data_IF_142199812964
#
_entry.id   IF_142199812964
#
_cell.length_a   1.000
_cell.length_b   1.000
_cell.length_c   1.000
_cell.angle_alpha   90.00
_cell.angle_beta   90.00
_cell.angle_gamma   90.00
#
_symmetry.space_group_name_H-M   'P 1'
#
loop_
_entity.id
_entity.type
_entity.pdbx_description
1 polymer ?
#
# COMPACT_ATOMS: atom_id res chain seq x y z
N UNK A 1 7.58 -30.48 -23.66
CA UNK A 1 6.51 -29.22 -23.87
C UNK A 1 5.70 -29.33 -23.01
N UNK A 2 5.35 -27.89 -22.57
CA UNK A 2 4.10 -27.90 -21.83
C UNK A 2 3.32 -27.72 -22.20
N UNK A 3 1.92 -28.58 -21.26
CA UNK A 3 0.25 -28.75 -21.69
C UNK A 3 0.31 -27.50 -21.90
N UNK A 4 -0.92 -26.60 -22.02
CA UNK A 4 -2.12 -26.01 -21.99
C UNK A 4 -2.20 -25.75 -20.04
N UNK A 5 -2.29 -27.21 -19.52
CA UNK A 5 -3.00 -27.35 -18.12
C UNK A 5 -1.67 -26.50 -17.25
N UNK A 6 -0.60 -27.30 -17.70
CA UNK A 6 0.91 -26.69 -17.02
C UNK A 6 1.15 -25.55 -17.15
N UNK A 7 0.81 -24.45 -18.27
CA UNK A 7 0.92 -23.10 -18.35
C UNK A 7 -0.11 -22.63 -18.04
N UNK A 8 -1.26 -22.84 -17.62
CA UNK A 8 -2.41 -22.33 -16.91
C UNK A 8 -2.07 -22.48 -15.52
N UNK A 9 -1.67 -23.41 -14.59
CA UNK A 9 -1.29 -23.86 -13.08
C UNK A 9 -0.08 -23.02 -13.23
N UNK A 10 0.45 -22.39 -13.77
CA UNK A 10 1.90 -21.57 -13.61
C UNK A 10 1.52 -19.70 -13.47
N UNK A 11 -0.05 -19.43 -14.74
CA UNK A 11 -0.39 -18.66 -15.04
C UNK A 11 -0.88 -18.00 -13.36
N UNK A 12 0.07 -16.80 -12.78
CA UNK A 12 -1.06 -15.19 -12.22
C UNK A 12 -0.71 -14.29 -12.57
N UNK A 13 -1.11 -13.18 -11.93
CA UNK A 13 -1.34 -12.03 -12.47
C UNK A 13 0.30 -10.78 -12.20
N UNK A 14 0.66 -11.74 -10.86
CA UNK A 14 1.97 -11.33 -10.22
C UNK A 14 3.21 -11.77 -11.40
N UNK A 15 3.05 -12.91 -12.07
CA UNK A 15 3.97 -13.32 -13.20
C UNK A 15 3.63 -12.86 -14.17
N UNK A 16 5.52 -12.95 -14.96
CA UNK A 16 5.14 -12.19 -16.28
C UNK A 16 5.59 -13.39 -17.32
N UNK A 17 4.65 -13.23 -18.76
CA UNK A 17 4.92 -14.88 -19.36
C UNK A 17 6.36 -15.23 -19.64
N UNK A 18 7.39 -14.22 -19.50
CA UNK A 18 8.36 -14.86 -20.11
C UNK A 18 9.31 -15.46 -18.80
N UNK A 19 8.58 -15.16 -17.60
CA UNK A 19 8.95 -15.98 -16.45
C UNK A 19 8.65 -17.40 -16.14
N UNK A 20 7.06 -17.57 -17.22
CA UNK A 20 6.84 -18.48 -17.12
C UNK A 20 7.26 -19.25 -18.33
N UNK A 21 7.70 -18.68 -19.36
CA UNK A 21 7.87 -18.89 -20.49
C UNK A 21 9.20 -19.74 -19.76
N UNK A 22 10.37 -19.01 -19.26
CA UNK A 22 11.65 -19.68 -18.90
C UNK A 22 11.47 -21.17 -18.09
N UNK A 23 10.36 -21.05 -16.90
CA UNK A 23 10.58 -21.80 -15.94
C UNK A 23 9.99 -23.24 -16.28
N UNK A 24 9.09 -22.93 -17.75
CA UNK A 24 8.37 -24.14 -18.35
C UNK A 24 9.30 -24.43 -19.87
N UNK A 25 10.29 -24.00 -19.99
CA UNK A 25 10.81 -24.10 -21.19
C UNK A 25 10.12 -24.00 -22.55
N UNK A 26 8.98 -22.77 -22.45
CA UNK A 26 8.39 -22.75 -24.08
C UNK A 26 8.59 -21.29 -24.44
N UNK A 27 7.91 -21.30 -25.43
CA UNK A 27 7.97 -19.63 -25.86
C UNK A 27 7.06 -18.28 -25.35
N UNK A 28 7.57 -17.55 -24.99
CA UNK A 28 6.67 -16.19 -24.28
C UNK A 28 5.38 -16.33 -25.02
N UNK A 29 5.07 -16.62 -26.40
CA UNK A 29 4.06 -16.09 -27.53
C UNK A 29 2.88 -17.44 -27.03
N UNK A 30 3.32 -18.43 -26.32
CA UNK A 30 2.54 -19.92 -26.33
C UNK A 30 2.34 -19.25 -25.00
N UNK A 31 2.47 -18.96 -24.20
CA UNK A 31 2.02 -18.74 -22.65
C UNK A 31 0.89 -17.71 -22.77
N UNK A 32 1.40 -16.69 -23.76
CA UNK A 32 0.04 -14.99 -23.97
C UNK A 32 -0.92 -15.98 -24.30
N UNK A 33 -0.85 -16.75 -25.67
CA UNK A 33 -1.97 -17.62 -25.78
C UNK A 33 -2.57 -18.47 -24.87
N UNK A 34 -2.36 -18.87 -23.74
CA UNK A 34 -2.78 -19.93 -22.58
C UNK A 34 -3.32 -18.98 -21.81
N UNK A 35 -2.82 -17.52 -21.25
CA UNK A 35 -3.02 -16.74 -20.65
C UNK A 35 -4.06 -15.99 -21.37
N UNK A 36 -4.26 -16.02 -22.50
CA UNK A 36 -5.41 -14.98 -22.72
C UNK A 36 -6.75 -16.06 -22.97
N UNK A 37 -6.63 -17.14 -23.00
CA UNK A 37 -7.69 -18.37 -23.55
C UNK A 37 -8.37 -18.50 -21.84
N UNK A 38 -7.50 -18.41 -20.97
CA UNK A 38 -7.85 -18.60 -19.42
C UNK A 38 -8.46 -17.64 -18.54
N UNK A 39 -8.41 -16.43 -19.08
CA UNK A 39 -9.09 -15.19 -19.01
C UNK A 39 -8.10 -14.90 -17.54
N UNK A 40 -6.56 -14.81 -17.59
CA UNK A 40 -5.84 -14.30 -16.42
C UNK A 40 -5.36 -13.23 -17.10
N UNK A 41 -5.13 -12.60 -15.97
CA UNK A 41 -4.88 -10.84 -15.75
C UNK A 41 -3.39 -10.76 -16.66
N UNK A 42 -2.71 -10.04 -17.83
CA UNK A 42 -1.39 -10.14 -18.09
C UNK A 42 -0.83 -9.00 -16.88
N UNK A 43 0.68 -9.28 -16.76
CA UNK A 43 1.31 -8.83 -15.78
C UNK A 43 1.72 -7.38 -16.07
N UNK A 44 1.34 -6.56 -15.61
CA UNK A 44 1.33 -5.01 -16.08
C UNK A 44 2.68 -5.06 -15.27
N UNK A 45 3.60 -5.04 -15.95
CA UNK A 45 5.19 -3.88 -15.18
C UNK A 45 5.13 -2.75 -15.58
N UNK A 46 5.33 -1.76 -14.63
CA UNK A 46 5.30 -0.49 -14.59
C UNK A 46 4.97 -0.15 -12.84
N UNK A 47 4.95 1.23 -12.86
CA UNK A 47 4.37 1.95 -11.55
C UNK A 47 2.69 1.80 -11.04
N UNK A 48 3.10 1.25 -9.95
CA UNK A 48 1.22 0.73 -9.46
C UNK A 48 0.80 2.12 -9.75
N UNK A 49 -0.93 2.22 -10.72
CA UNK A 49 -1.43 3.30 -10.30
C UNK A 49 -1.42 4.18 -9.68
N UNK A 50 -1.39 5.42 -9.95
CA UNK A 50 -1.16 6.53 -8.62
C UNK A 50 -2.75 6.11 -8.08
N UNK A 51 -2.49 6.79 -6.65
CA UNK A 51 -3.60 6.62 -6.07
C UNK A 51 -4.34 7.54 -6.32
N UNK A 52 -6.33 7.04 -6.28
CA UNK A 52 -6.91 8.05 -6.82
C UNK A 52 -7.48 8.75 -5.57
N UNK A 53 -7.17 8.40 -4.45
CA UNK A 53 -7.41 9.52 -3.14
C UNK A 53 -6.38 9.20 -2.15
N UNK A 54 -6.36 10.29 -0.55
CA UNK A 54 -5.62 10.13 0.27
C UNK A 54 -6.12 8.88 1.38
N UNK A 55 -6.99 8.12 0.89
CA UNK A 55 -7.53 6.90 1.84
C UNK A 55 -7.27 5.84 0.70
N UNK A 56 -7.18 6.00 -0.09
CA UNK A 56 -6.95 4.69 -0.90
C UNK A 56 -4.80 4.98 -0.68
N UNK A 57 -3.70 6.05 -0.54
CA UNK A 57 -2.95 5.80 -0.32
C UNK A 57 -2.46 5.77 0.57
N UNK A 58 -3.31 5.94 1.86
CA UNK A 58 -2.87 5.60 3.32
C UNK A 58 -2.80 4.49 3.65
N UNK A 59 -4.07 3.72 2.53
CA UNK A 59 -4.27 2.15 3.26
C UNK A 59 -3.40 1.56 2.74
N UNK A 60 -2.62 1.90 1.01
CA UNK A 60 -1.66 0.95 0.51
C UNK A 60 -0.25 1.01 0.91
N UNK A 61 -0.17 2.13 1.57
CA UNK A 61 0.79 2.32 2.37
C UNK A 61 1.13 2.25 4.27
N UNK A 62 -0.01 1.59 4.36
CA UNK A 62 0.26 1.11 5.84
C UNK A 62 0.16 -0.25 6.15
N UNK A 63 0.28 -1.16 6.91
CA UNK A 63 0.12 -2.25 7.33
C UNK A 63 -0.41 -2.69 8.63
N UNK A 64 -1.72 -3.37 9.23
CA UNK A 64 -1.89 -3.64 9.96
C UNK A 64 -1.22 -4.31 11.10
N UNK A 65 -0.61 -4.06 12.10
CA UNK A 65 0.18 -5.02 13.32
C UNK A 65 -0.78 -5.42 14.28
N UNK A 66 -0.29 -6.08 15.39
CA UNK A 66 -0.87 -6.83 16.21
C UNK A 66 -1.26 -5.53 17.06
N UNK A 67 -2.17 -5.35 17.99
CA UNK A 67 -3.00 -4.14 19.26
C UNK A 67 -3.77 -2.99 18.13
N UNK A 68 -4.15 -3.23 16.48
CA UNK A 68 -4.74 -2.16 16.41
C UNK A 68 -3.71 -1.05 15.76
N UNK A 69 -2.27 -1.29 15.68
CA UNK A 69 -1.45 -0.49 15.52
C UNK A 69 -1.22 -0.50 13.81
N UNK A 70 -0.79 0.15 13.35
CA UNK A 70 -0.16 0.48 11.87
C UNK A 70 0.77 1.17 11.56
N UNK A 71 1.71 0.42 10.82
CA UNK A 71 3.03 0.67 10.51
C UNK A 71 2.77 1.12 9.43
N UNK A 72 4.11 1.95 8.79
CA UNK A 72 4.20 3.10 7.44
C UNK A 72 5.02 2.28 6.67
N UNK A 73 4.80 1.75 5.76
CA UNK A 73 5.69 0.80 4.75
C UNK A 73 6.16 1.97 3.06
N UNK A 74 5.36 3.33 3.59
CA UNK A 74 5.36 4.46 2.73
C UNK A 74 7.16 4.65 2.68
N UNK A 75 6.85 6.43 1.80
CA UNK A 75 7.91 7.27 1.68
C UNK A 75 7.88 8.13 3.14
N UNK A 76 9.35 8.34 3.97
CA UNK A 76 9.18 9.33 4.67
C UNK A 76 9.79 10.61 4.28
N UNK A 77 10.00 11.79 5.16
CA UNK A 77 11.00 12.82 5.22
C UNK A 77 12.01 12.54 5.56
N UNK A 78 13.43 13.30 5.41
CA UNK A 78 15.17 13.29 5.99
C UNK A 78 14.48 13.08 7.40
N UNK A 79 13.82 13.66 7.78
CA UNK A 79 13.55 13.55 9.71
C UNK A 79 13.04 11.98 9.96
N UNK A 80 12.47 11.58 8.92
CA UNK A 80 12.00 10.13 9.23
C UNK A 80 10.12 10.15 9.57
N UNK A 81 9.48 11.16 9.13
CA UNK A 81 8.21 11.84 9.14
C UNK A 81 7.52 10.75 8.25
N UNK A 82 6.38 9.51 8.45
CA UNK A 82 5.70 9.05 7.27
C UNK A 82 4.77 10.69 6.31
N UNK A 83 4.50 10.14 5.23
CA UNK A 83 4.66 11.55 4.51
C UNK A 83 3.69 10.82 3.54
N UNK A 84 2.29 11.14 2.60
CA UNK A 84 1.50 11.02 1.75
C UNK A 84 1.66 11.95 1.34
N UNK A 85 1.73 11.48 -0.58
CA UNK A 85 1.83 12.66 -1.83
C UNK A 85 1.22 12.41 -2.75
N UNK A 86 0.31 13.01 -2.46
CA UNK A 86 -0.96 12.96 -4.16
C UNK A 86 -1.11 14.04 -4.49
N UNK A 87 -1.12 13.96 -5.82
CA UNK A 87 -1.09 15.61 -6.86
C UNK A 87 -1.00 16.54 -6.78
N UNK A 88 0.69 16.17 -6.47
CA UNK A 88 1.74 17.48 -5.91
C UNK A 88 1.91 18.15 -4.58
N UNK A 89 0.84 17.61 -4.02
CA UNK A 89 0.21 17.77 -2.36
C UNK A 89 0.98 16.82 -1.49
N UNK A 90 1.43 17.07 -0.19
CA UNK A 90 1.69 16.91 1.04
C UNK A 90 0.77 16.52 1.97
N UNK A 91 0.35 15.28 2.67
CA UNK A 91 0.38 15.65 4.37
C UNK A 91 1.16 14.44 5.05
N UNK A 92 1.11 14.62 6.27
CA UNK A 92 1.80 13.64 7.11
C UNK A 92 0.36 12.39 7.46
N UNK A 93 1.36 11.08 7.37
CA UNK A 93 0.10 10.09 7.39
C UNK A 93 -0.14 10.37 8.86
N UNK A 94 0.33 10.70 9.61
CA UNK A 94 -0.07 10.98 11.05
C UNK A 94 -1.56 11.68 11.14
N UNK A 95 -1.34 12.93 10.40
CA UNK A 95 -2.19 13.93 10.54
C UNK A 95 -3.36 13.89 9.72
N UNK A 96 -3.55 13.01 8.69
CA UNK A 96 -4.01 12.54 7.75
C UNK A 96 -4.91 11.33 8.58
N UNK A 97 -4.25 10.70 9.42
CA UNK A 97 -5.25 9.58 10.59
C UNK A 97 -6.00 9.73 11.26
N UNK A 98 -5.12 11.13 12.12
CA UNK A 98 -6.18 11.64 12.91
C UNK A 98 -7.15 12.49 12.65
N UNK A 99 -7.05 13.31 11.52
CA UNK A 99 -8.88 13.84 10.71
C UNK A 99 -9.36 12.67 9.96
N UNK A 100 -9.36 11.48 10.05
CA UNK A 100 -9.77 10.46 9.59
C UNK A 100 -11.04 10.03 10.63
N UNK A 101 -10.15 10.02 11.56
CA UNK A 101 -10.57 8.78 13.23
C UNK A 101 -11.02 10.02 14.12
N UNK A 102 -11.18 11.68 13.92
CA UNK A 102 -11.60 12.46 15.30
C UNK A 102 -12.22 13.29 14.23
N UNK A 103 -12.45 13.41 12.87
CA UNK A 103 -13.61 14.18 12.12
C UNK A 103 -12.99 15.56 12.40
N UNK A 104 -12.13 16.35 12.46
CA UNK A 104 -11.73 17.46 12.73
C UNK A 104 -10.23 17.47 12.77
N UNK A 105 -9.44 18.87 12.30
CA UNK A 105 -8.27 19.04 12.07
C UNK A 105 -7.88 18.87 13.64
N UNK A 106 -5.97 18.45 13.80
CA UNK A 106 -5.29 18.20 14.23
C UNK A 106 -4.81 19.49 15.18
N UNK A 107 -4.84 20.20 16.04
CA UNK A 107 -4.38 21.16 17.06
C UNK A 107 -3.00 20.87 17.45
N UNK A 108 -2.02 22.09 16.94
CA UNK A 108 -0.24 21.69 17.11
C UNK A 108 -0.05 20.55 16.91
N UNK A 109 0.95 19.55 17.61
CA UNK A 109 1.89 18.87 17.17
C UNK A 109 0.88 17.28 17.39
N UNK A 110 0.60 16.51 16.59
CA UNK A 110 0.57 15.29 16.27
C UNK A 110 1.82 14.10 16.58
N UNK A 111 1.45 13.46 17.72
CA UNK A 111 1.87 12.07 17.76
C UNK A 111 1.48 10.87 18.41
N UNK A 112 2.08 9.52 18.13
CA UNK A 112 1.00 8.49 19.02
C UNK A 112 1.34 8.84 20.16
N UNK A 113 0.09 8.26 20.75
CA UNK A 113 -0.05 8.08 22.57
C UNK A 113 0.28 6.39 22.35
N UNK A 114 0.60 5.41 21.29
CA UNK A 114 0.80 4.35 22.52
C UNK A 114 2.35 4.09 22.07
N UNK A 115 2.76 3.11 22.37
CA UNK A 115 3.99 2.57 22.74
C UNK A 115 4.88 1.85 21.32
N UNK A 116 4.23 1.59 20.26
CA UNK A 116 4.75 1.05 18.53
C UNK A 116 5.24 2.44 18.67
N UNK A 117 6.63 1.98 17.86
CA UNK A 117 7.02 3.14 17.39
C UNK A 117 6.99 3.48 16.04
N UNK A 118 6.38 4.98 15.91
CA UNK A 118 6.21 5.63 14.04
C UNK A 118 4.45 5.11 14.05
N UNK A 119 3.67 4.33 14.78
CA UNK A 119 2.44 3.95 15.05
C UNK A 119 1.46 5.66 13.51
N UNK A 120 0.79 5.09 13.05
CA UNK A 120 0.51 5.62 12.32
C UNK A 120 -0.72 5.80 12.32
N UNK A 121 -1.44 4.68 13.13
CA UNK A 121 -3.05 4.09 13.07
C UNK A 121 -3.62 5.78 13.85
N UNK A 122 -5.10 5.91 13.16
CA UNK A 122 -5.72 7.29 13.71
C UNK A 122 -6.20 7.00 15.08
N UNK A 123 -7.06 5.82 15.54
CA UNK A 123 -7.35 6.00 17.26
C UNK A 123 -6.12 6.13 18.27
N UNK A 124 -4.99 5.93 17.89
CA UNK A 124 -3.91 5.85 18.31
C UNK A 124 -3.39 7.27 18.28
N UNK A 125 -3.13 8.25 17.50
CA UNK A 125 -2.33 9.39 17.48
C UNK A 125 -3.55 10.53 18.07
N UNK A 126 -2.49 11.24 18.92
CA UNK A 126 -3.05 12.33 19.96
C UNK A 126 -2.71 13.81 19.09
N UNK A 127 -3.54 14.69 19.38
CA UNK A 127 -2.95 16.09 18.99
C UNK A 127 -2.11 16.59 19.97
N UNK A 128 -2.01 17.84 20.40
CA UNK A 128 -1.49 18.46 21.54
C UNK A 128 -2.56 19.13 22.57
N UNK A 129 -3.78 19.27 21.74
CA UNK A 129 -5.19 19.70 22.82
C UNK A 129 -5.53 18.35 23.56
N UNK A 130 -5.48 17.47 22.65
CA UNK A 130 -6.23 15.81 23.62
C UNK A 130 -4.70 15.67 24.85
N UNK A 131 -3.38 15.89 24.28
CA UNK A 131 -2.46 15.32 25.23
C UNK A 131 -2.26 16.81 26.26
N UNK A 132 -2.74 17.18 25.94
CA UNK A 132 -2.81 18.89 27.11
C UNK A 132 -4.17 18.73 28.03
N UNK A 133 -5.36 18.18 27.60
CA UNK A 133 -6.21 17.97 28.42
C UNK A 133 -7.24 19.14 28.11
N UNK A 134 -6.89 19.75 27.12
CA UNK A 134 -7.99 20.31 26.28
C UNK A 134 -8.78 20.28 25.68
N UNK A 135 -9.93 19.30 26.21
CA UNK A 135 -11.37 19.06 24.91
C UNK A 135 -12.34 19.60 25.35
#
# INVERSE_FOLDING_TARGET
MPTDEEITAALDAAVSNLSVARALGCSPSRVRRVRVRAGVPSYRRGRPRAAASWAELYERLTVAVDGGHRHWSGPVTVSGTAILRLDGRNRTAARYAFEVVHGREAEGHVSPGCEYPGCVAGEHIRDRAMREGRS
#
